data_IF_765015301295
#
_entry.id   IF_765015301295
#
_cell.length_a   1.000
_cell.length_b   1.000
_cell.length_c   1.000
_cell.angle_alpha   90.00
_cell.angle_beta   90.00
_cell.angle_gamma   90.00
#
_symmetry.space_group_name_H-M   'P 1'
#
loop_
_entity.id
_entity.type
_entity.pdbx_description
1 polymer ?
#
# COMPACT_ATOMS: atom_id res chain seq x y z
N UNK A 1 46.86 3.17 16.28
CA UNK A 1 46.02 3.19 15.53
C UNK A 1 44.66 3.63 15.21
N UNK A 2 44.46 4.57 14.36
CA UNK A 2 43.13 5.32 13.96
C UNK A 2 41.74 3.88 14.05
N UNK A 3 40.42 4.49 14.31
CA UNK A 3 39.44 3.95 14.43
C UNK A 3 38.84 4.07 13.18
N UNK A 4 38.04 2.85 12.26
CA UNK A 4 37.80 3.03 11.45
C UNK A 4 36.34 3.82 11.16
N UNK A 5 35.94 3.99 10.00
CA UNK A 5 34.65 4.62 9.69
C UNK A 5 33.46 3.98 10.75
N UNK A 6 33.83 2.18 9.94
CA UNK A 6 32.42 1.12 10.14
C UNK A 6 33.08 1.20 11.88
N UNK A 7 33.70 1.30 12.40
CA UNK A 7 34.35 0.51 14.50
C UNK A 7 33.07 0.75 14.77
N UNK A 8 32.70 0.01 15.52
CA UNK A 8 31.31 -0.29 16.22
C UNK A 8 31.04 0.94 16.97
N UNK A 9 32.24 1.29 18.04
CA UNK A 9 32.32 2.14 19.01
C UNK A 9 31.54 3.63 18.38
N UNK A 10 32.44 4.07 16.96
CA UNK A 10 32.53 4.87 16.51
C UNK A 10 30.98 5.12 15.96
N UNK A 11 30.40 3.84 15.23
CA UNK A 11 28.83 3.72 14.31
C UNK A 11 27.47 3.75 16.08
N UNK A 12 28.14 3.29 17.30
CA UNK A 12 27.26 3.46 18.36
C UNK A 12 27.37 4.52 19.11
N UNK A 13 28.16 5.87 19.00
CA UNK A 13 28.33 6.88 19.64
C UNK A 13 27.26 7.62 18.44
N UNK A 14 27.54 7.90 17.05
CA UNK A 14 26.88 8.38 15.95
C UNK A 14 25.43 7.66 16.18
N UNK A 15 24.94 6.99 16.17
CA UNK A 15 23.42 6.61 16.32
C UNK A 15 22.84 7.66 17.86
N UNK A 16 23.97 7.42 18.81
CA UNK A 16 23.54 8.24 20.46
C UNK A 16 22.67 9.74 19.86
N UNK A 17 24.02 10.21 18.75
CA UNK A 17 24.03 11.91 18.63
C UNK A 17 22.88 11.93 17.76
N UNK A 18 22.53 10.98 17.10
CA UNK A 18 21.37 10.92 15.80
C UNK A 18 20.23 11.62 16.36
N UNK A 19 19.62 10.42 17.10
CA UNK A 19 18.46 10.97 18.15
C UNK A 19 18.82 11.62 19.69
N UNK A 20 19.66 11.58 20.48
CA UNK A 20 19.74 12.55 21.74
C UNK A 20 20.22 13.42 21.84
N UNK A 21 20.54 14.19 20.66
CA UNK A 21 21.33 15.50 20.76
C UNK A 21 20.46 16.48 19.75
N UNK A 22 21.00 17.97 19.94
CA UNK A 22 20.70 18.96 18.81
C UNK A 22 20.63 18.31 17.95
N UNK A 23 21.06 17.61 17.19
CA UNK A 23 20.74 17.00 15.73
C UNK A 23 19.53 16.59 15.51
N UNK A 24 18.45 15.66 16.51
CA UNK A 24 17.35 15.21 16.20
C UNK A 24 16.17 16.45 16.66
N UNK A 25 16.85 17.45 17.36
CA UNK A 25 15.92 18.55 17.43
C UNK A 25 16.05 19.37 16.34
N UNK A 26 16.72 19.82 15.57
CA UNK A 26 17.06 20.73 14.63
C UNK A 26 16.36 19.90 13.44
N UNK A 27 16.29 18.33 12.68
CA UNK A 27 15.57 17.21 12.21
C UNK A 27 14.19 17.55 12.70
N UNK A 28 13.58 17.51 13.08
CA UNK A 28 12.36 17.34 13.75
C UNK A 28 11.58 19.10 13.61
N UNK A 29 12.06 19.82 14.20
CA UNK A 29 11.64 21.53 13.35
C UNK A 29 11.73 21.38 12.07
N UNK A 30 12.85 20.81 10.97
CA UNK A 30 12.34 20.91 9.70
C UNK A 30 11.38 20.22 9.24
N UNK A 31 11.52 18.93 9.68
CA UNK A 31 10.28 18.07 9.30
C UNK A 31 8.94 18.72 9.48
N UNK A 32 8.58 19.57 10.80
CA UNK A 32 7.33 20.50 11.11
C UNK A 32 7.65 21.67 10.44
N UNK A 33 8.17 22.46 10.22
CA UNK A 33 8.21 23.62 9.10
C UNK A 33 7.77 23.16 7.55
N UNK A 34 8.50 22.05 7.28
CA UNK A 34 8.02 21.45 5.75
C UNK A 34 6.68 20.70 5.80
N UNK A 35 6.24 20.12 7.02
CA UNK A 35 4.19 19.72 7.28
C UNK A 35 3.35 20.77 7.19
N UNK A 36 3.75 21.99 7.95
CA UNK A 36 3.12 23.16 8.06
C UNK A 36 2.93 24.05 6.86
N UNK A 37 4.01 24.10 5.97
CA UNK A 37 3.88 24.48 4.63
C UNK A 37 2.92 23.69 3.49
N UNK A 38 3.38 22.09 3.58
CA UNK A 38 2.40 21.32 3.05
C UNK A 38 0.91 21.38 3.04
N UNK A 39 0.60 21.41 4.23
CA UNK A 39 -0.97 21.82 5.24
C UNK A 39 -1.15 22.84 4.69
N UNK A 40 -0.73 23.77 4.71
CA UNK A 40 -1.10 25.20 4.35
C UNK A 40 -1.17 25.42 2.70
N UNK A 41 -0.36 25.12 1.93
CA UNK A 41 -0.84 24.68 0.28
C UNK A 41 -1.95 24.10 0.27
N UNK A 42 -2.26 22.98 0.60
CA UNK A 42 -3.93 22.60 0.66
C UNK A 42 -4.94 22.92 1.03
N UNK A 43 -4.67 23.85 2.28
CA UNK A 43 -6.03 24.60 2.39
C UNK A 43 -5.81 25.98 1.67
N UNK A 44 -5.02 26.46 1.15
CA UNK A 44 -5.24 27.47 0.07
C UNK A 44 -5.61 27.06 -0.83
N UNK A 45 -5.17 26.15 -1.81
CA UNK A 45 -5.88 25.29 -3.12
C UNK A 45 -7.32 25.30 -2.32
N UNK A 46 -7.97 25.44 -1.75
CA UNK A 46 -9.47 25.16 -2.01
C UNK A 46 -10.26 26.51 -1.43
N UNK A 47 -10.07 27.94 -1.24
CA UNK A 47 -10.73 29.19 -0.83
C UNK A 47 -10.32 30.04 -2.17
N UNK A 48 -10.10 30.16 -3.38
CA UNK A 48 -10.40 30.56 -4.34
C UNK A 48 -11.47 30.19 -5.45
N UNK A 49 -13.02 30.56 -5.06
CA UNK A 49 -14.12 30.39 -5.81
C UNK A 49 -13.80 31.60 -7.20
N UNK A 50 -12.77 31.49 -8.11
CA UNK A 50 -12.77 32.45 -9.13
C UNK A 50 -12.00 31.74 -10.33
N UNK A 51 -11.78 30.14 -10.24
CA UNK A 51 -11.15 29.61 -11.74
C UNK A 51 -12.34 28.82 -11.87
N UNK A 52 -13.96 29.10 -11.69
CA UNK A 52 -14.60 28.12 -12.78
C UNK A 52 -14.81 28.46 -14.21
N UNK A 53 -13.73 28.18 -14.76
CA UNK A 53 -14.27 28.35 -16.53
C UNK A 53 -13.33 28.10 -17.09
N UNK A 54 -12.74 26.63 -16.87
CA UNK A 54 -11.65 25.82 -17.78
C UNK A 54 -11.15 24.40 -17.77
N UNK A 55 -12.00 23.92 -16.67
CA UNK A 55 -11.90 22.26 -16.66
C UNK A 55 -13.23 21.69 -16.69
N UNK A 56 -14.39 21.80 -17.60
CA UNK A 56 -15.20 20.94 -17.30
C UNK A 56 -14.98 20.41 -18.73
N UNK A 57 -14.52 19.21 -18.40
CA UNK A 57 -14.66 17.70 -19.87
C UNK A 57 -14.91 16.59 -18.41
N UNK A 58 -15.96 16.29 -18.16
CA UNK A 58 -17.03 15.20 -18.17
C UNK A 58 -16.12 14.23 -17.67
N UNK A 59 -17.20 13.97 -16.31
CA UNK A 59 -17.54 11.97 -16.30
C UNK A 59 -17.18 11.71 -14.84
N UNK A 60 -17.93 12.22 -13.96
CA UNK A 60 -18.75 11.03 -12.70
C UNK A 60 -19.93 11.31 -12.20
N UNK A 61 -20.99 11.22 -13.33
CA UNK A 61 -22.30 10.80 -12.89
C UNK A 61 -22.72 10.21 -11.86
N UNK A 62 -23.19 9.48 -10.73
CA UNK A 62 -24.09 8.63 -10.45
C UNK A 62 -23.58 7.65 -10.22
N UNK A 63 -22.64 7.29 -9.27
CA UNK A 63 -22.52 6.01 -8.29
C UNK A 63 -24.04 6.06 -7.50
N UNK A 64 -24.68 4.63 -8.32
CA UNK A 64 -25.89 4.46 -7.71
C UNK A 64 -25.92 3.79 -6.41
N UNK A 65 -26.88 4.66 -5.64
CA UNK A 65 -27.04 4.01 -4.15
C UNK A 65 -27.92 2.73 -4.46
N UNK A 66 -27.31 1.49 -3.90
CA UNK A 66 -28.01 0.67 -4.35
C UNK A 66 -27.61 -1.05 -4.40
N UNK A 67 -26.33 -0.84 -4.72
CA UNK A 67 -25.88 -2.17 -4.31
C UNK A 67 -25.29 -2.49 -2.57
N UNK A 68 -25.43 -3.15 -2.22
CA UNK A 68 -25.35 -4.03 -0.90
C UNK A 68 -23.58 -4.08 -0.75
N UNK A 69 -22.82 -3.39 0.01
CA UNK A 69 -20.93 -3.77 0.13
C UNK A 69 -21.06 -5.05 0.40
N UNK A 70 -20.31 -5.18 -1.25
CA UNK A 70 -19.47 -6.47 -1.53
C UNK A 70 -18.72 -6.11 -0.52
N UNK A 71 -18.25 -7.61 0.12
CA UNK A 71 -17.69 -7.71 1.08
C UNK A 71 -16.23 -7.48 0.34
N UNK A 72 -15.37 -6.67 0.50
CA UNK A 72 -13.98 -6.51 -0.33
C UNK A 72 -13.02 -6.91 0.34
N UNK A 73 -12.78 -8.42 -0.07
CA UNK A 73 -11.38 -8.50 0.63
C UNK A 73 -10.29 -7.73 0.29
N UNK A 74 -8.97 -7.23 1.20
CA UNK A 74 -7.99 -6.43 1.27
C UNK A 74 -7.03 -7.37 0.68
N UNK A 75 -7.31 -8.72 0.82
CA UNK A 75 -5.81 -9.67 1.15
C UNK A 75 -5.04 -10.07 -0.49
N UNK A 76 -5.76 -9.38 -1.66
CA UNK A 76 -5.63 -10.66 -3.10
C UNK A 76 -5.53 -9.54 -4.14
N UNK A 77 -3.86 -9.13 -4.87
CA UNK A 77 -3.96 -8.28 -5.94
C UNK A 77 -5.02 -8.50 -6.99
N UNK A 78 -6.05 -7.48 -7.07
CA UNK A 78 -6.87 -7.03 -7.70
C UNK A 78 -6.63 -6.96 -9.12
N UNK A 79 -7.07 -7.24 -10.33
CA UNK A 79 -7.05 -6.76 -11.70
C UNK A 79 -5.75 -7.64 -12.17
N UNK A 80 -5.74 -9.11 -12.13
CA UNK A 80 -4.75 -9.60 -13.02
C UNK A 80 -4.85 -9.47 -14.37
N UNK A 81 -4.21 -9.63 -15.55
CA UNK A 81 -4.52 -8.98 -16.70
C UNK A 81 -5.27 -10.63 -17.34
N UNK A 82 -4.99 -12.26 -16.51
CA UNK A 82 -6.29 -13.10 -16.95
C UNK A 82 -7.36 -13.25 -16.48
N UNK A 83 -7.36 -12.11 -15.22
CA UNK A 83 -9.03 -12.33 -14.69
C UNK A 83 -9.59 -11.74 -15.65
N UNK A 84 -9.66 -10.08 -16.18
CA UNK A 84 -10.16 -9.31 -16.99
C UNK A 84 -10.44 -9.49 -18.55
N UNK A 85 -9.43 -10.89 -19.11
CA UNK A 85 -9.59 -11.17 -20.52
C UNK A 85 -10.42 -12.47 -20.55
N UNK A 86 -10.37 -12.99 -18.79
CA UNK A 86 -11.38 -14.26 -18.65
C UNK A 86 -13.11 -13.62 -18.68
N UNK A 87 -13.12 -12.55 -17.95
CA UNK A 87 -14.09 -11.59 -17.67
C UNK A 87 -14.76 -11.35 -18.91
N UNK A 88 -13.83 -10.29 -19.66
CA UNK A 88 -14.69 -10.35 -21.15
C UNK A 88 -14.53 -11.32 -22.37
N UNK A 89 -14.22 -12.52 -21.79
CA UNK A 89 -15.03 -13.32 -22.68
C UNK A 89 -16.22 -14.44 -22.59
N UNK A 90 -16.66 -13.70 -20.88
CA UNK A 90 -17.79 -14.06 -20.36
C UNK A 90 -17.40 -15.86 -19.64
N UNK A 91 -16.27 -15.76 -19.18
CA UNK A 91 -15.42 -16.69 -18.53
C UNK A 91 -16.04 -16.20 -16.88
N UNK A 92 -15.71 -17.42 -15.74
CA UNK A 92 -15.36 -17.36 -14.77
C UNK A 92 -14.14 -16.97 -14.22
N UNK A 93 -13.78 -16.02 -14.26
CA UNK A 93 -12.91 -14.24 -13.69
C UNK A 93 -11.58 -15.85 -12.73
N UNK A 94 -12.40 -16.88 -11.85
CA UNK A 94 -11.35 -17.55 -11.91
C UNK A 94 -11.45 -18.76 -11.85
N UNK A 95 -10.99 -19.94 -12.43
CA UNK A 95 -11.32 -21.36 -12.58
C UNK A 95 -11.54 -22.00 -11.47
N UNK A 96 -12.66 -22.41 -11.06
CA UNK A 96 -13.34 -23.38 -10.06
C UNK A 96 -11.78 -24.53 -10.09
N UNK A 97 -11.49 -24.85 -9.06
CA UNK A 97 -10.24 -25.41 -8.75
C UNK A 97 -11.90 -26.73 -8.28
N UNK A 98 -11.73 -27.65 -9.62
CA UNK A 98 -11.83 -28.94 -9.31
C UNK A 98 -10.78 -30.54 -9.66
N UNK A 99 -11.07 -31.46 -8.92
CA UNK A 99 -10.48 -32.80 -9.07
C UNK A 99 -8.78 -32.50 -8.30
N UNK A 100 -8.05 -33.90 -8.47
CA UNK A 100 -6.60 -33.56 -8.11
C UNK A 100 -5.84 -32.87 -8.68
N UNK A 101 -4.50 -32.47 -7.70
CA UNK A 101 -3.33 -31.80 -8.95
C UNK A 101 -2.63 -32.99 -8.91
N UNK A 102 -1.53 -32.77 -9.55
CA UNK A 102 -0.42 -34.26 -10.38
C UNK A 102 0.08 -34.69 -8.95
N UNK A 103 0.11 -34.29 -8.30
CA UNK A 103 0.10 -35.61 -7.06
C UNK A 103 -0.74 -35.85 -6.49
N UNK A 104 -2.11 -35.99 -6.86
CA UNK A 104 -3.11 -36.74 -6.21
C UNK A 104 -4.16 -36.08 -5.48
N UNK A 105 -3.20 -34.86 -5.00
CA UNK A 105 -4.02 -34.61 -3.38
C UNK A 105 -5.36 -33.39 -4.13
N UNK A 106 -6.16 -33.56 -3.77
CA UNK A 106 -7.59 -32.70 -3.71
C UNK A 106 -6.52 -31.11 -3.59
N UNK A 107 -7.11 -30.18 -4.69
CA UNK A 107 -6.80 -29.00 -5.11
C UNK A 107 -7.49 -28.02 -3.78
N UNK A 108 -7.01 -27.53 -3.28
CA UNK A 108 -7.69 -26.78 -1.85
C UNK A 108 -7.28 -25.09 -2.42
N UNK A 109 -7.64 -24.51 -2.01
CA UNK A 109 -7.53 -23.03 -2.32
C UNK A 109 -6.80 -22.55 -0.96
N UNK A 110 -6.79 -23.11 0.29
CA UNK A 110 -6.10 -23.08 1.58
C UNK A 110 -5.35 -24.21 1.84
N UNK A 111 -4.26 -23.96 2.06
CA UNK A 111 -3.68 -25.77 2.83
C UNK A 111 -4.26 -26.10 3.41
N UNK A 112 -4.98 -27.30 3.46
CA UNK A 112 -5.56 -28.38 4.31
C UNK A 112 -4.23 -28.55 5.26
N UNK A 113 -4.31 -28.30 6.14
CA UNK A 113 -3.41 -28.80 7.41
C UNK A 113 -1.98 -29.44 6.73
N UNK A 114 -1.02 -28.75 6.79
CA UNK A 114 0.17 -29.08 7.00
C UNK A 114 0.84 -29.83 7.58
N UNK A 115 0.36 -31.69 7.06
CA UNK A 115 0.41 -32.44 8.59
C UNK A 115 1.74 -32.13 9.57
N UNK A 116 1.48 -31.65 10.98
CA UNK A 116 2.73 -31.71 11.85
C UNK A 116 3.71 -32.69 12.07
N UNK A 117 4.82 -32.31 11.13
CA UNK A 117 6.19 -33.24 11.20
C UNK A 117 6.40 -33.08 12.63
N UNK A 118 5.77 -34.58 13.42
CA UNK A 118 6.20 -35.01 14.29
C UNK A 118 8.10 -34.83 14.48
N UNK A 119 8.09 -34.20 14.91
CA UNK A 119 9.63 -33.85 15.53
C UNK A 119 10.13 -34.59 16.66
#
# INVERSE_FOLDING_TARGET
MAKSLRSKTKLAARRRKAHESHYAVASAERTARISAKLLKKTDVEGDDEEMAAEAQVDGDEEMKEGEEPKKISTSVARGSRREEWRASKGMEVRPKLKGQNRLGRPVSRHKAGKTKRRR
#
